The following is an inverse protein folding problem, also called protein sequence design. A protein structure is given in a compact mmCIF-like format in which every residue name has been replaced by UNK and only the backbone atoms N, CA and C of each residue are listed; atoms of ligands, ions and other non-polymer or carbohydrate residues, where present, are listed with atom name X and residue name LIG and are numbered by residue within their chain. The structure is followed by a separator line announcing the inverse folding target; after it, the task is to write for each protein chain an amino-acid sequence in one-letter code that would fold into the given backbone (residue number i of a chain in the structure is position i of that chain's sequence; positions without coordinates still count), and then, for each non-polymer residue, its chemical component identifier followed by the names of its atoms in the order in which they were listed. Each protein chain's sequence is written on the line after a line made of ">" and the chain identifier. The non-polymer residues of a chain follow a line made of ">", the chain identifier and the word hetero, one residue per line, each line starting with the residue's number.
data_IF_964540075940
#
_entry.id   IF_964540075940
#
_cell.length_a   1.000
_cell.length_b   1.000
_cell.length_c   1.000
_cell.angle_alpha   90.00
_cell.angle_beta   90.00
_cell.angle_gamma   90.00
#
_symmetry.space_group_name_H-M   'P 1'
#
loop_
_entity.id
_entity.type
_entity.pdbx_description
1 polymer ?
#
# COMPACT_ATOMS: atom_id res chain seq x y z
N UNK A 1 4.49 -4.19 -12.85
CA UNK A 1 5.95 -4.94 -12.81
C UNK A 1 6.39 -4.28 -11.63
N UNK A 2 7.19 -4.92 -10.62
CA UNK A 2 7.63 -3.96 -9.84
C UNK A 2 9.10 -4.49 -9.63
N UNK A 3 10.35 -3.82 -9.71
CA UNK A 3 11.37 -4.42 -9.07
C UNK A 3 12.06 -3.74 -8.15
N UNK A 4 12.40 -4.23 -7.33
CA UNK A 4 13.10 -3.71 -6.02
C UNK A 4 14.41 -3.76 -6.04
N UNK A 5 15.24 -2.75 -6.02
CA UNK A 5 16.98 -3.12 -6.24
C UNK A 5 17.74 -2.81 -5.12
N UNK A 6 18.35 -3.59 -4.65
CA UNK A 6 19.26 -3.38 -3.46
C UNK A 6 19.00 -2.41 -2.28
N UNK A 7 17.74 -2.50 -1.61
CA UNK A 7 17.31 -1.86 -1.00
C UNK A 7 17.45 -1.94 0.74
N UNK A 8 18.12 -1.33 1.21
CA UNK A 8 18.71 -0.97 2.47
C UNK A 8 17.74 -0.52 3.38
N UNK A 9 17.53 -0.71 4.95
CA UNK A 9 16.64 -0.30 5.36
C UNK A 9 17.35 -0.19 7.39
N UNK A 10 17.47 0.55 7.70
CA UNK A 10 17.56 0.79 8.67
C UNK A 10 17.05 1.43 10.15
N UNK A 11 16.37 0.94 11.26
CA UNK A 11 15.71 1.32 12.62
C UNK A 11 16.89 1.37 13.39
N UNK A 12 17.40 2.56 13.63
CA UNK A 12 18.77 2.86 14.37
C UNK A 12 20.03 1.63 14.57
N UNK A 13 20.41 0.54 15.27
CA UNK A 13 21.79 -0.71 14.78
C UNK A 13 20.90 -1.61 13.99
N UNK A 14 19.51 -1.24 14.05
CA UNK A 14 18.89 -2.57 13.54
C UNK A 14 18.59 -2.59 11.78
N UNK A 15 19.08 -3.58 11.50
CA UNK A 15 18.78 -3.48 9.77
C UNK A 15 17.91 -3.80 9.46
N UNK A 16 16.20 -3.82 8.91
CA UNK A 16 15.24 -4.61 9.07
C UNK A 16 15.43 -4.79 7.27
N UNK A 17 16.08 -4.28 6.27
CA UNK A 17 16.20 -5.21 5.06
C UNK A 17 17.62 -5.00 4.59
N UNK A 18 18.29 -6.05 4.33
CA UNK A 18 19.42 -6.00 3.70
C UNK A 18 19.69 -6.70 2.46
N UNK A 19 19.84 -5.43 1.45
CA UNK A 19 20.59 -5.64 0.12
C UNK A 19 19.52 -6.10 -0.28
N UNK A 20 17.92 -5.86 -0.26
CA UNK A 20 16.61 -7.08 -0.99
C UNK A 20 16.63 -6.22 -2.05
N UNK A 21 16.56 -7.78 -3.05
CA UNK A 21 16.52 -7.70 -4.50
C UNK A 21 15.37 -8.13 -4.37
N UNK A 22 14.29 -7.79 -5.75
CA UNK A 22 12.89 -8.72 -5.51
C UNK A 22 12.60 -8.03 -6.91
N UNK A 23 12.03 -9.11 -8.29
CA UNK A 23 11.32 -8.70 -9.24
C UNK A 23 9.86 -9.14 -9.26
N UNK A 24 8.81 -8.57 -9.28
CA UNK A 24 7.13 -9.27 -9.32
C UNK A 24 6.67 -8.53 -10.49
N UNK A 25 6.30 -9.44 -11.67
CA UNK A 25 6.24 -9.35 -12.80
C UNK A 25 4.52 -8.95 -12.57
N UNK A 26 3.84 -8.32 -13.76
CA UNK A 26 2.77 -8.39 -14.08
C UNK A 26 1.76 -9.34 -13.95
N UNK A 27 0.58 -9.33 -13.81
CA UNK A 27 -0.50 -10.66 -13.42
C UNK A 27 0.00 -11.61 -12.80
N UNK A 28 0.47 -11.48 -11.26
CA UNK A 28 0.75 -12.58 -10.84
C UNK A 28 0.20 -12.54 -9.42
N UNK A 29 0.01 -13.41 -8.69
CA UNK A 29 -0.06 -13.44 -7.12
C UNK A 29 1.51 -13.79 -6.29
N UNK A 30 2.34 -12.74 -5.83
CA UNK A 30 3.83 -13.00 -5.19
C UNK A 30 3.60 -13.05 -3.59
N UNK A 31 3.90 -14.27 -2.70
CA UNK A 31 3.99 -14.35 -1.77
C UNK A 31 5.39 -13.68 -1.33
N UNK A 32 4.92 -13.32 -0.10
CA UNK A 32 6.81 -12.31 0.53
C UNK A 32 6.18 -12.85 2.04
N UNK A 33 7.14 -14.08 2.09
CA UNK A 33 6.95 -14.86 3.52
C UNK A 33 7.98 -14.50 4.01
N UNK A 34 8.08 -15.12 5.55
CA UNK A 34 9.09 -14.93 6.84
C UNK A 34 8.37 -14.91 7.98
N UNK A 35 9.60 -15.18 9.22
CA UNK A 35 8.84 -14.49 10.58
C UNK A 35 8.48 -13.33 10.65
N UNK A 36 8.51 -13.20 11.64
CA UNK A 36 7.88 -11.70 12.23
C UNK A 36 9.23 -10.90 12.45
N UNK A 37 9.34 -9.78 12.12
CA UNK A 37 10.92 -9.05 12.03
C UNK A 37 11.69 -9.37 10.98
N UNK A 38 11.20 -9.90 9.87
CA UNK A 38 12.22 -10.52 8.71
C UNK A 38 12.59 -8.94 7.56
N UNK A 39 10.97 -8.14 7.82
CA UNK A 39 11.36 -6.67 7.39
C UNK A 39 10.59 -6.75 6.25
N UNK A 40 9.08 -7.66 5.99
CA UNK A 40 8.30 -7.97 5.71
C UNK A 40 7.40 -6.13 5.33
N UNK A 41 7.05 -5.84 6.82
CA UNK A 41 6.28 -4.83 6.92
C UNK A 41 7.00 -3.98 6.46
N UNK A 42 8.26 -3.18 7.05
CA UNK A 42 9.29 -2.36 6.43
C UNK A 42 8.89 -2.21 4.63
N UNK A 43 9.38 -3.28 3.95
CA UNK A 43 9.01 -3.38 2.64
C UNK A 43 8.37 -2.99 1.94
N UNK A 44 6.78 -3.73 2.57
CA UNK A 44 5.58 -3.09 2.02
C UNK A 44 5.37 -1.45 2.56
N UNK A 45 5.75 -1.34 3.70
CA UNK A 45 5.59 0.35 3.71
C UNK A 45 6.24 1.02 2.88
N UNK A 46 7.70 0.64 2.49
CA UNK A 46 8.56 1.75 1.21
C UNK A 46 7.86 1.55 -0.15
N UNK A 47 7.09 0.01 -0.55
CA UNK A 47 6.51 0.34 -1.31
C UNK A 47 5.47 1.48 -1.62
N UNK A 48 4.67 1.72 -0.31
CA UNK A 48 3.40 2.22 -0.24
C UNK A 48 3.98 3.96 -0.05
N UNK A 49 5.05 3.91 -0.11
CA UNK A 49 5.54 5.66 -0.07
C UNK A 49 5.75 5.99 1.34
N UNK A 50 5.27 5.37 2.65
CA UNK A 50 5.04 5.43 4.04
C UNK A 50 6.41 5.94 4.42
N UNK A 51 7.17 5.34 4.58
CA UNK A 51 8.54 5.20 5.13
C UNK A 51 9.56 4.97 3.57
N UNK A 52 10.56 6.00 3.65
CA UNK A 52 11.79 5.97 2.59
C UNK A 52 13.07 4.24 3.18
N UNK A 53 13.64 4.34 1.57
CA UNK A 53 14.60 3.20 2.00
C UNK A 53 16.09 4.41 2.33
N UNK A 54 16.77 3.48 2.86
CA UNK A 54 18.25 4.21 3.22
C UNK A 54 18.94 4.25 1.76
N UNK A 55 18.95 3.52 1.32
CA UNK A 55 19.54 3.65 -0.19
C UNK A 55 18.99 2.14 -0.92
N UNK A 56 19.07 2.03 -2.23
CA UNK A 56 18.23 1.66 -3.00
C UNK A 56 17.41 1.83 -3.77
N UNK A 57 16.91 1.55 -4.78
CA UNK A 57 15.55 2.05 -5.19
C UNK A 57 14.39 0.71 -5.60
N UNK A 58 13.66 1.55 -6.32
CA UNK A 58 12.15 0.42 -6.91
C UNK A 58 11.82 1.57 -8.12
N UNK A 59 11.64 0.39 -9.12
CA UNK A 59 11.17 0.38 -10.13
C UNK A 59 9.16 0.47 -10.24
N UNK A 60 8.68 1.16 -10.50
CA UNK A 60 7.11 0.64 -11.08
C UNK A 60 7.48 0.76 -12.56
N UNK A 61 7.00 -0.48 -13.35
CA UNK A 61 6.33 -0.43 -14.65
C UNK A 61 7.98 0.82 -15.33
N UNK A 62 8.99 0.02 -15.02
CA UNK A 62 10.21 0.79 -15.71
C UNK A 62 10.46 1.80 -14.86
N UNK A 63 9.79 2.97 -14.46
CA UNK A 63 9.44 4.02 -13.64
C UNK A 63 10.47 4.23 -12.18
N UNK A 64 10.90 5.06 -11.90
CA UNK A 64 11.02 5.53 -10.19
C UNK A 64 9.82 5.41 -9.52
N UNK A 65 9.56 4.38 -8.54
CA UNK A 65 8.38 4.77 -7.61
C UNK A 65 8.08 5.81 -6.97
N UNK A 66 7.05 6.89 -6.92
CA UNK A 66 6.65 8.11 -7.01
C UNK A 66 5.54 7.54 -6.22
N UNK A 67 5.43 9.08 -5.45
CA UNK A 67 3.68 9.10 -4.67
C UNK A 67 2.08 8.97 -5.89
N UNK A 68 2.73 9.83 -7.29
CA UNK A 68 1.71 9.63 -8.41
C UNK A 68 1.50 8.01 -8.07
N UNK A 69 2.26 6.96 -8.11
CA UNK A 69 1.54 5.29 -7.98
C UNK A 69 1.43 4.89 -7.00
N UNK A 70 1.39 5.80 -5.84
CA UNK A 70 0.44 5.33 -4.91
C UNK A 70 -1.03 5.25 -5.08
N UNK A 71 -1.45 5.91 -6.04
CA UNK A 71 -3.31 6.12 -6.45
C UNK A 71 -3.15 4.86 -7.11
N UNK A 72 -2.62 4.21 -7.60
CA UNK A 72 -2.58 3.07 -8.53
C UNK A 72 -2.59 1.86 -7.78
N UNK A 73 -2.00 1.66 -6.03
CA UNK A 73 -1.59 0.75 -5.49
C UNK A 73 -3.13 0.67 -4.09
N UNK A 74 -3.22 -0.26 -3.53
CA UNK A 74 -4.25 -0.88 -2.97
C UNK A 74 -3.38 -1.41 -1.70
N UNK A 75 -3.77 -1.10 -0.67
CA UNK A 75 -3.19 -1.35 0.67
C UNK A 75 -3.87 -1.79 1.81
N UNK A 76 -3.90 -2.72 2.02
CA UNK A 76 -4.52 -3.35 3.59
C UNK A 76 -3.64 -3.57 4.62
N UNK A 77 -3.70 -3.24 5.82
CA UNK A 77 -2.95 -3.39 6.56
C UNK A 77 -3.53 -4.77 7.45
N UNK A 78 -2.53 -5.54 8.12
CA UNK A 78 -2.21 -6.04 8.86
C UNK A 78 -3.17 -5.29 10.77
N UNK A 79 -2.65 -4.12 10.71
CA UNK A 79 -3.34 -3.26 11.53
C UNK A 79 -4.44 -3.07 11.18
N UNK A 80 -5.05 -2.82 12.02
CA UNK A 80 -6.98 -2.38 11.84
C UNK A 80 -6.45 -0.40 12.31
N UNK A 81 -6.26 0.07 10.89
CA UNK A 81 -6.09 1.05 11.34
C UNK A 81 -7.30 2.68 11.01
N UNK A 82 -7.91 1.93 11.34
CA UNK A 82 -9.84 2.49 11.43
C UNK A 82 -10.02 3.25 12.22
N UNK A 83 -10.93 4.49 11.72
CA UNK A 83 -11.23 5.63 12.78
C UNK A 83 -12.75 4.71 13.24
N UNK A 84 -12.40 4.42 14.76
CA UNK A 84 -13.71 4.04 15.05
C UNK A 84 -14.54 4.88 15.28
N UNK A 85 -14.65 5.94 15.21
CA UNK A 85 -15.71 7.04 15.49
C UNK A 85 -16.28 7.78 14.45
N UNK A 86 -15.73 7.21 13.16
CA UNK A 86 -16.06 7.40 12.22
C UNK A 86 -17.61 6.05 11.22
N UNK A 87 -18.48 6.39 10.76
CA UNK A 87 -19.24 5.74 9.55
C UNK A 87 -18.36 5.31 8.62
N UNK A 88 -18.88 3.73 8.47
CA UNK A 88 -17.80 3.30 7.10
C UNK A 88 -17.91 4.04 6.17
N UNK A 89 -19.40 4.13 5.83
CA UNK A 89 -19.17 5.49 4.37
C UNK A 89 -18.35 6.20 4.58
N UNK A 90 -18.59 7.17 5.95
CA UNK A 90 -17.25 8.51 5.28
C UNK A 90 -15.59 8.21 5.66
N UNK A 91 -15.05 6.73 6.08
CA UNK A 91 -14.01 6.11 6.16
C UNK A 91 -13.72 5.91 4.52
N UNK A 92 -14.74 5.25 3.88
CA UNK A 92 -14.59 4.78 2.48
C UNK A 92 -14.57 6.10 1.47
N UNK A 93 -15.07 6.95 1.63
CA UNK A 93 -15.06 8.69 1.03
C UNK A 93 -13.55 8.56 1.51
N UNK A 94 -13.49 9.13 2.94
CA UNK A 94 -11.87 9.96 2.96
C UNK A 94 -10.77 8.90 2.40
N UNK A 95 -10.85 7.74 2.09
CA UNK A 95 -9.37 6.98 1.63
C UNK A 95 -9.48 7.06 0.58
N UNK A 96 -11.16 7.03 -0.27
CA UNK A 96 -11.16 6.87 -1.91
C UNK A 96 -10.26 8.57 -2.46
N UNK A 97 -10.55 9.64 -1.73
CA UNK A 97 -10.06 10.92 -2.01
C UNK A 97 -8.77 11.15 -1.39
N UNK A 98 -8.26 10.03 -0.74
CA UNK A 98 -6.71 10.60 -0.43
C UNK A 98 -6.18 9.69 -1.83
N UNK A 99 -6.92 8.70 -2.17
CA UNK A 99 -6.33 8.01 -3.39
C UNK A 99 -6.39 8.58 -5.03
N UNK A 100 -7.09 9.84 -4.62
CA UNK A 100 -7.30 10.71 -5.78
C UNK A 100 -8.30 10.72 -6.81
N UNK A 101 -9.35 10.19 -6.40
CA UNK A 101 -10.96 10.23 -6.40
C UNK A 101 -11.23 11.53 -6.15
N UNK A 102 -12.34 12.24 -6.90
CA UNK A 102 -13.23 13.49 -6.67
C UNK A 102 -14.03 13.13 -6.05
N UNK A 103 -14.54 13.62 -4.93
CA UNK A 103 -15.97 13.60 -4.11
C UNK A 103 -17.32 12.70 -5.34
N UNK A 104 -17.58 13.25 -6.02
CA UNK A 104 -18.58 12.77 -7.02
C UNK A 104 -18.46 11.09 -7.39
N UNK A 105 -17.14 11.21 -8.15
CA UNK A 105 -16.69 9.65 -8.56
C UNK A 105 -16.66 8.45 -7.07
N UNK A 106 -16.04 8.94 -6.26
CA UNK A 106 -15.82 8.40 -5.11
C UNK A 106 -17.23 8.04 -4.48
N UNK A 107 -18.28 8.95 -4.34
CA UNK A 107 -19.91 8.61 -4.18
C UNK A 107 -20.49 7.89 -5.00
N UNK A 108 -20.34 7.82 -6.23
CA UNK A 108 -20.37 6.57 -6.94
C UNK A 108 -20.08 4.97 -7.22
N UNK A 109 -18.52 5.06 -6.96
CA UNK A 109 -17.98 3.79 -6.66
C UNK A 109 -18.21 3.23 -5.32
N UNK A 110 -18.45 3.86 -4.03
CA UNK A 110 -18.74 4.03 -3.30
C UNK A 110 -20.66 2.87 -3.22
N UNK A 111 -21.27 3.71 -3.30
CA UNK A 111 -23.08 3.35 -3.78
C UNK A 111 -22.63 1.66 -4.62
N UNK A 112 -21.46 1.57 -5.80
CA UNK A 112 -21.76 0.10 -6.30
C UNK A 112 -21.38 -0.86 -5.42
N UNK A 113 -19.97 -0.91 -4.66
CA UNK A 113 -19.68 -1.65 -3.59
C UNK A 113 -20.50 -1.92 -2.51
N UNK A 114 -20.95 -0.72 -1.57
CA UNK A 114 -22.17 -0.88 -0.74
C UNK A 114 -23.46 -1.98 -1.22
N UNK A 115 -23.81 -1.59 -2.64
CA UNK A 115 -24.66 -2.31 -2.86
C UNK A 115 -24.36 -3.75 -3.22
N UNK A 116 -23.21 -4.39 -3.92
CA UNK A 116 -22.46 -5.37 -4.02
C UNK A 116 -22.32 -6.36 -2.69
N UNK A 117 -22.06 -5.33 -1.63
CA UNK A 117 -21.92 -6.11 -0.22
C UNK A 117 -23.09 -6.22 0.86
N UNK A 118 -24.07 -5.65 0.39
CA UNK A 118 -25.48 -5.58 0.92
C UNK A 118 -24.89 -5.01 2.32
N UNK A 119 -24.50 -3.43 2.22
CA UNK A 119 -23.37 -2.86 3.80
C UNK A 119 -24.26 -1.37 3.81
N UNK A 120 -25.28 -1.18 2.69
CA UNK A 120 -25.82 0.25 2.46
C UNK A 120 -26.23 0.76 3.96
N UNK A 121 -27.11 -0.28 5.12
CA UNK A 121 -27.09 0.61 6.43
C UNK A 121 -26.18 0.61 7.41
N UNK A 122 -24.65 0.09 7.36
CA UNK A 122 -23.70 0.51 8.25
C UNK A 122 -23.08 1.88 8.31
#
# INVERSE_FOLDING_TARGET
>A
MISIENINKFYGDYKALDDVSLYIPEKCIYGLLGPNGAGKTSLIRILNQITAPDSGRILFNDQPLERRHVEMIGYLPEERGLYKKMKVGEQVMYFAQLKGLDKHEAKRRLKFWFEKFDIGGW
#
